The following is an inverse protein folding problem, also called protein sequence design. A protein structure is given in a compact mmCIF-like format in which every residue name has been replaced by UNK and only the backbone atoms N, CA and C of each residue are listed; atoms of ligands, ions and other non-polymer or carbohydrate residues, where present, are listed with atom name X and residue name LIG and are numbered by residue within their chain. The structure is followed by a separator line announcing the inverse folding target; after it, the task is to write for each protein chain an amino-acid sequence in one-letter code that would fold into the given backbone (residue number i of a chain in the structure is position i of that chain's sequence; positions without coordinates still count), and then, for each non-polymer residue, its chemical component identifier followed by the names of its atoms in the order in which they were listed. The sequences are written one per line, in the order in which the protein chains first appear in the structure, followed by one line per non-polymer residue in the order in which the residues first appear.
data_IF_201347369583
#
_entry.id   IF_201347369583
#
_cell.length_a   1.000
_cell.length_b   1.000
_cell.length_c   1.000
_cell.angle_alpha   90.00
_cell.angle_beta   90.00
_cell.angle_gamma   90.00
#
_symmetry.space_group_name_H-M   'P 1'
#
loop_
_entity.id
_entity.type
_entity.pdbx_description
1 polymer ?
#
# COMPACT_ATOMS: atom_id res chain seq x y z
N UNK A 1 10.83 1.09 10.80
CA UNK A 1 11.86 0.01 10.72
C UNK A 1 10.46 -1.71 10.17
N UNK A 2 10.20 -2.00 11.19
CA UNK A 2 9.19 -3.05 11.77
C UNK A 2 8.77 -3.01 10.65
N UNK A 3 7.91 -2.46 9.66
CA UNK A 3 7.10 -2.73 8.61
C UNK A 3 8.02 -3.15 7.50
N UNK A 4 9.02 -2.59 7.21
CA UNK A 4 9.78 -2.71 6.09
C UNK A 4 10.66 -4.12 6.66
N UNK A 5 10.67 -4.88 7.33
CA UNK A 5 11.02 -6.08 7.73
C UNK A 5 9.84 -7.37 7.88
N UNK A 6 8.70 -6.69 8.08
CA UNK A 6 7.76 -7.65 8.18
C UNK A 6 7.37 -7.77 6.48
N UNK A 7 7.69 -6.78 5.35
CA UNK A 7 7.19 -6.46 4.42
C UNK A 7 8.39 -7.21 3.39
N UNK A 8 9.83 -7.62 3.66
CA UNK A 8 10.37 -8.61 3.04
C UNK A 8 10.69 -9.84 3.52
N UNK A 9 9.79 -10.32 4.50
CA UNK A 9 9.30 -11.53 4.99
C UNK A 9 10.69 -12.28 5.13
N UNK A 10 12.35 -11.66 5.41
CA UNK A 10 13.46 -12.28 5.41
C UNK A 10 14.09 -12.24 4.13
N UNK A 11 13.84 -11.36 3.05
CA UNK A 11 14.53 -11.63 2.26
C UNK A 11 15.68 -9.80 2.00
N UNK A 12 16.63 -9.85 2.47
CA UNK A 12 17.43 -8.81 2.41
C UNK A 12 17.34 -8.14 0.93
N UNK A 13 17.18 -8.66 -0.32
CA UNK A 13 17.16 -8.18 -1.33
C UNK A 13 16.05 -7.45 -1.90
N UNK A 14 14.73 -7.79 -1.47
CA UNK A 14 13.31 -6.92 -1.69
C UNK A 14 13.47 -5.92 -0.42
N UNK A 15 14.01 -5.73 1.34
CA UNK A 15 14.37 -4.76 1.85
C UNK A 15 15.10 -3.91 1.10
N UNK A 16 16.08 -3.98 0.42
CA UNK A 16 16.96 -2.62 0.32
C UNK A 16 16.11 -1.90 -1.10
N UNK A 17 15.03 -3.13 -1.74
CA UNK A 17 14.90 -2.56 -3.30
C UNK A 17 13.52 -1.54 -2.72
N UNK A 18 13.00 -2.00 -1.59
CA UNK A 18 11.77 -0.84 -0.72
C UNK A 18 11.98 -0.12 -0.78
N UNK A 19 12.93 -0.03 0.12
CA UNK A 19 13.67 1.23 1.41
C UNK A 19 14.39 2.12 0.24
N UNK A 20 14.98 1.69 -1.06
CA UNK A 20 15.65 2.60 -2.49
C UNK A 20 14.25 3.33 -3.00
N UNK A 21 13.54 2.70 -3.40
CA UNK A 21 12.32 3.28 -3.82
C UNK A 21 11.45 3.61 -3.05
N UNK A 22 11.00 3.63 -1.88
CA UNK A 22 10.52 4.76 -0.89
C UNK A 22 11.55 6.20 -0.30
N UNK A 23 12.84 6.07 -0.67
CA UNK A 23 13.43 6.94 -0.53
C UNK A 23 13.13 8.14 -2.32
N UNK A 24 13.70 7.30 -2.97
CA UNK A 24 13.56 7.89 -4.39
C UNK A 24 12.58 8.78 -4.41
N UNK A 25 10.89 7.99 -4.06
CA UNK A 25 9.44 9.04 -4.40
C UNK A 25 8.94 9.51 -3.72
N UNK A 26 9.68 9.63 -2.11
CA UNK A 26 9.17 10.36 -0.75
C UNK A 26 10.22 11.35 -0.06
N UNK A 27 11.59 10.64 -0.41
CA UNK A 27 12.65 11.10 0.10
C UNK A 27 12.87 11.19 1.89
N UNK A 28 11.97 10.44 2.31
CA UNK A 28 11.92 10.34 3.67
C UNK A 28 11.39 8.67 3.87
N UNK A 29 11.87 7.88 4.43
CA UNK A 29 11.97 6.36 4.75
C UNK A 29 10.63 6.46 5.92
N UNK A 30 9.59 6.37 6.06
CA UNK A 30 8.19 6.26 7.23
C UNK A 30 7.57 4.96 6.77
N UNK A 31 6.97 4.32 7.96
CA UNK A 31 6.36 3.44 7.49
C UNK A 31 5.04 3.51 6.83
N UNK A 32 4.44 4.51 6.92
CA UNK A 32 3.41 4.92 6.18
C UNK A 32 3.92 5.14 4.59
N UNK A 33 5.06 5.43 4.34
CA UNK A 33 5.76 5.79 2.76
C UNK A 33 5.95 4.43 2.25
N UNK A 34 6.76 3.93 2.94
CA UNK A 34 7.15 2.01 2.66
C UNK A 34 5.74 1.17 2.78
N UNK A 35 4.25 1.14 3.27
CA UNK A 35 3.10 0.57 2.49
C UNK A 35 2.50 1.30 1.06
N UNK A 36 2.61 2.75 0.97
CA UNK A 36 1.95 3.10 0.22
C UNK A 36 3.14 2.82 -1.25
N UNK A 37 4.80 2.91 -0.82
CA UNK A 37 5.09 2.70 -2.38
C UNK A 37 5.66 1.52 -2.37
N UNK A 38 4.72 0.17 -1.47
CA UNK A 38 4.66 -1.50 -2.15
C UNK A 38 3.28 -1.86 -2.68
N UNK A 39 2.58 -0.77 -2.34
CA UNK A 39 0.94 -0.89 -3.18
C UNK A 39 0.19 -1.92 -2.21
N UNK A 40 0.87 -2.20 -0.30
CA UNK A 40 0.34 -2.84 0.26
C UNK A 40 -0.90 -1.93 0.87
N UNK A 41 -2.15 -2.58 0.93
CA UNK A 41 -3.27 -1.70 1.53
C UNK A 41 -2.83 -1.93 3.32
N UNK A 42 -2.81 -0.38 4.14
CA UNK A 42 -3.10 -0.49 5.56
C UNK A 42 -3.84 -1.35 6.04
N UNK A 43 -3.45 -1.68 7.33
CA UNK A 43 -4.72 -2.56 8.69
C UNK A 43 -6.20 -1.75 8.31
N UNK A 44 -5.85 -0.61 8.14
CA UNK A 44 -7.07 0.55 8.31
C UNK A 44 -8.25 0.33 7.28
N UNK A 45 -7.59 0.25 5.74
CA UNK A 45 -8.08 0.11 4.59
C UNK A 45 -8.90 -1.45 4.30
N UNK A 46 -8.21 -2.31 5.02
CA UNK A 46 -8.82 -3.74 5.36
C UNK A 46 -9.97 -3.56 6.40
N UNK A 47 -9.91 -2.31 7.42
CA UNK A 47 -11.02 -2.92 8.20
C UNK A 47 -12.05 -1.77 7.74
N UNK A 48 -11.71 -0.65 6.88
CA UNK A 48 -12.83 0.19 6.37
C UNK A 48 -13.40 -0.79 4.94
N UNK A 49 -12.68 -1.56 4.57
CA UNK A 49 -13.68 -2.75 3.42
C UNK A 49 -14.19 -3.42 4.23
N UNK A 50 -14.14 -4.22 5.78
CA UNK A 50 -14.76 -5.03 6.32
C UNK A 50 -16.22 -4.10 6.54
N UNK A 51 -16.10 -3.26 7.09
CA UNK A 51 -16.96 -1.63 7.25
C UNK A 51 -18.22 -1.43 6.29
N UNK A 52 -17.76 -1.31 4.68
CA UNK A 52 -18.44 -0.89 3.84
C UNK A 52 -19.12 -2.42 3.58
N UNK A 53 -18.20 -4.11 3.55
CA UNK A 53 -19.11 -4.97 2.82
C UNK A 53 -20.16 -4.98 4.37
N UNK A 54 -19.96 -4.77 5.43
CA UNK A 54 -21.24 -5.30 6.53
C UNK A 54 -22.14 -4.29 6.69
N UNK A 55 -21.99 -3.01 6.19
CA UNK A 55 -22.23 -2.22 6.57
C UNK A 55 -23.30 -1.12 5.53
N UNK A 56 -23.13 -1.75 4.25
CA UNK A 56 -23.24 -0.75 3.14
C UNK A 56 -23.88 -1.93 2.00
N UNK A 57 -24.70 -1.25 1.01
CA UNK A 57 -25.26 -1.90 0.00
C UNK A 57 -24.19 -2.40 -1.13
N UNK A 58 -24.69 -3.92 -1.45
CA UNK A 58 -23.55 -4.23 -2.56
C UNK A 58 -23.03 -3.33 -3.29
N UNK A 59 -23.81 -2.58 -4.06
CA UNK A 59 -23.54 -1.79 -5.26
C UNK A 59 -21.84 -0.69 -4.56
N UNK A 60 -22.64 0.10 -3.60
CA UNK A 60 -21.62 1.46 -2.87
C UNK A 60 -20.85 0.29 -2.43
N UNK A 61 -20.84 -0.42 -1.78
CA UNK A 61 -19.45 -1.48 -1.37
C UNK A 61 -18.68 -2.23 -2.21
N UNK A 62 -19.03 -2.25 -3.34
CA UNK A 62 -18.50 -2.73 -4.66
C UNK A 62 -17.69 -1.81 -5.18
N UNK A 63 -17.94 -0.57 -5.09
CA UNK A 63 -17.56 0.34 -5.38
C UNK A 63 -16.43 1.63 -5.02
N UNK A 64 -16.50 1.36 -3.48
CA UNK A 64 -15.60 1.25 -2.90
C UNK A 64 -14.25 0.58 -2.43
N UNK A 65 -14.55 -0.64 -2.84
CA UNK A 65 -13.66 -1.32 -2.88
C UNK A 65 -12.92 -1.23 -4.17
N UNK A 66 -13.27 -1.06 -5.44
CA UNK A 66 -13.11 -0.87 -6.85
C UNK A 66 -12.10 0.09 -6.67
N UNK A 67 -12.68 1.33 -6.53
CA UNK A 67 -12.20 2.93 -6.29
C UNK A 67 -10.44 2.75 -5.55
N UNK A 68 -10.64 2.20 -4.31
CA UNK A 68 -9.81 1.48 -2.97
C UNK A 68 -8.43 0.98 -4.03
N UNK A 69 -9.18 -0.23 -4.68
CA UNK A 69 -7.86 -1.06 -5.17
C UNK A 69 -7.35 -0.36 -6.38
N UNK A 70 -7.88 0.64 -7.36
CA UNK A 70 -7.01 1.13 -8.33
C UNK A 70 -6.03 2.29 -7.37
N UNK A 71 -6.42 3.25 -6.75
CA UNK A 71 -5.49 4.12 -5.95
C UNK A 71 -4.45 3.30 -5.47
N UNK A 72 -4.75 2.29 -4.46
CA UNK A 72 -3.26 1.54 -4.22
C UNK A 72 -2.51 0.86 -5.52
N UNK A 73 -3.42 0.38 -6.70
CA UNK A 73 -2.42 0.41 -7.83
C UNK A 73 -1.48 1.41 -8.13
N UNK A 74 -1.89 2.80 -8.64
CA UNK A 74 -1.59 4.29 -8.77
C UNK A 74 -0.41 4.31 -7.53
N UNK A 75 -0.83 3.82 -7.09
CA UNK A 75 0.44 4.72 -5.85
C UNK A 75 1.86 3.73 -5.68
N UNK A 76 1.54 2.63 -6.13
CA UNK A 76 2.41 1.39 -6.77
C UNK A 76 3.21 1.89 -7.79
N UNK A 77 2.83 2.26 -8.61
CA UNK A 77 3.14 2.34 -10.22
C UNK A 77 3.73 3.85 -9.87
N UNK A 78 3.51 5.03 -9.13
CA UNK A 78 4.31 6.19 -8.99
C UNK A 78 5.86 6.12 -8.34
N UNK A 79 5.48 4.81 -7.22
CA UNK A 79 6.63 4.66 -6.07
C UNK A 79 7.43 4.01 -7.40
N UNK A 80 7.17 3.40 -8.08
CA UNK A 80 8.01 2.71 -9.42
C UNK A 80 9.08 3.56 -10.25
N UNK A 81 8.90 4.55 -10.18
CA UNK A 81 9.36 5.51 -10.91
C UNK A 81 9.16 5.24 -12.36
N UNK A 82 8.10 4.44 -12.61
CA UNK A 82 7.51 4.88 -14.38
C UNK A 82 6.83 5.99 -14.60
N UNK A 83 7.35 6.90 -15.23
CA UNK A 83 6.99 7.96 -15.72
C UNK A 83 6.71 7.59 -17.36
#
# INVERSE_FOLDING_TARGET
MKALVTLSNGDMRRSLNILQSTYMAFGKVTEETVYTCTGQPLKSDIANILDWMLNLDFTSAYRSILQMGISVQVAYWDGMGIE
#
